data_IF_981507775827
#
_entry.id   IF_981507775827
#
_cell.length_a   1.000
_cell.length_b   1.000
_cell.length_c   1.000
_cell.angle_alpha   90.00
_cell.angle_beta   90.00
_cell.angle_gamma   90.00
#
_symmetry.space_group_name_H-M   'P 1'
#
loop_
_entity.id
_entity.type
_entity.pdbx_description
1 polymer ?
#
# COMPACT_ATOMS: atom_id res chain seq x y z
N UNK A 1 -23.95 -47.03 -16.52
CA UNK A 1 -24.95 -45.60 -17.24
C UNK A 1 -25.19 -46.04 -19.02
N UNK A 2 -26.40 -45.78 -18.85
CA UNK A 2 -26.92 -46.23 -19.98
C UNK A 2 -27.31 -45.15 -21.06
N UNK A 3 -25.87 -45.27 -22.31
CA UNK A 3 -25.41 -44.18 -22.90
C UNK A 3 -27.00 -43.56 -23.78
N UNK A 4 -27.92 -44.39 -24.27
CA UNK A 4 -28.81 -43.45 -24.06
C UNK A 4 -29.46 -42.25 -23.77
N UNK A 5 -29.31 -42.72 -21.83
CA UNK A 5 -29.46 -41.75 -20.74
C UNK A 5 -28.56 -40.57 -20.52
N UNK A 6 -27.37 -40.25 -20.92
CA UNK A 6 -26.25 -39.92 -21.00
C UNK A 6 -26.60 -38.85 -21.96
N UNK A 7 -27.10 -39.78 -22.90
CA UNK A 7 -27.64 -38.26 -24.40
C UNK A 7 -28.35 -38.02 -24.24
N UNK A 8 -29.35 -38.00 -23.59
CA UNK A 8 -30.43 -36.88 -23.25
C UNK A 8 -29.61 -36.28 -21.93
N UNK A 9 -29.30 -36.41 -21.44
CA UNK A 9 -28.91 -35.43 -20.04
C UNK A 9 -27.93 -34.19 -20.79
N UNK A 10 -26.56 -35.16 -21.86
CA UNK A 10 -25.93 -33.99 -22.52
C UNK A 10 -27.06 -33.23 -23.56
N UNK A 11 -27.70 -33.42 -23.88
CA UNK A 11 -29.08 -32.71 -24.96
C UNK A 11 -29.57 -31.79 -24.28
N UNK A 12 -30.40 -32.20 -23.28
CA UNK A 12 -30.97 -31.28 -22.05
C UNK A 12 -30.30 -30.10 -21.77
N UNK A 13 -29.42 -30.33 -21.40
CA UNK A 13 -28.03 -29.60 -20.79
C UNK A 13 -27.35 -28.55 -22.17
N UNK A 14 -27.49 -29.05 -23.48
CA UNK A 14 -27.02 -28.05 -24.64
C UNK A 14 -28.20 -27.20 -24.78
N UNK A 15 -29.47 -28.10 -25.28
CA UNK A 15 -30.51 -27.44 -25.29
C UNK A 15 -30.78 -25.94 -24.41
N UNK A 16 -30.76 -26.58 -22.80
CA UNK A 16 -31.26 -25.30 -21.91
C UNK A 16 -29.89 -24.06 -22.12
N UNK A 17 -28.67 -24.23 -22.16
CA UNK A 17 -27.70 -24.01 -22.49
C UNK A 17 -27.63 -22.77 -23.73
N UNK A 18 -28.01 -23.22 -25.05
CA UNK A 18 -28.36 -22.37 -26.43
C UNK A 18 -29.64 -21.82 -26.33
N UNK A 19 -30.80 -22.18 -25.51
CA UNK A 19 -31.57 -21.26 -25.25
C UNK A 19 -31.77 -20.07 -24.28
N UNK A 20 -30.41 -20.67 -22.87
CA UNK A 20 -30.76 -19.15 -22.49
C UNK A 20 -29.38 -18.26 -22.97
N UNK A 21 -28.56 -19.17 -24.22
CA UNK A 21 -27.89 -17.91 -24.75
C UNK A 21 -28.68 -17.19 -26.32
N UNK A 22 -29.71 -17.65 -26.69
CA UNK A 22 -30.62 -17.17 -27.49
C UNK A 22 -31.25 -15.67 -27.08
N UNK A 23 -31.69 -16.28 -25.46
CA UNK A 23 -32.90 -14.80 -24.85
C UNK A 23 -32.10 -14.05 -23.99
N UNK A 24 -30.49 -14.28 -24.17
CA UNK A 24 -29.78 -12.90 -23.49
C UNK A 24 -29.42 -11.96 -23.76
N UNK A 25 -30.00 -10.60 -23.47
CA UNK A 25 -29.31 -9.34 -24.14
C UNK A 25 -27.88 -9.78 -24.68
N UNK A 26 -27.60 -8.53 -26.01
CA UNK A 26 -26.03 -8.86 -26.20
C UNK A 26 -25.43 -8.32 -25.49
N UNK A 27 -25.83 -7.16 -25.30
CA UNK A 27 -24.81 -6.94 -24.04
C UNK A 27 -24.03 -7.27 -22.59
N UNK A 28 -25.13 -8.34 -22.28
CA UNK A 28 -25.01 -9.31 -20.99
C UNK A 28 -23.90 -10.40 -21.45
N UNK A 29 -24.24 -10.45 -22.68
CA UNK A 29 -23.23 -11.75 -23.05
C UNK A 29 -21.70 -11.13 -23.18
N UNK A 30 -22.16 -10.00 -24.13
CA UNK A 30 -20.19 -9.12 -23.93
C UNK A 30 -19.98 -9.19 -22.85
N UNK A 31 -20.67 -9.00 -21.73
CA UNK A 31 -20.05 -8.77 -20.11
C UNK A 31 -19.45 -9.92 -19.63
N UNK A 32 -20.65 -11.26 -19.62
CA UNK A 32 -20.00 -12.37 -19.25
C UNK A 32 -18.95 -13.12 -19.91
N UNK A 33 -18.95 -12.80 -21.22
CA UNK A 33 -17.58 -13.63 -21.58
C UNK A 33 -16.26 -13.00 -21.15
N UNK A 34 -16.51 -11.23 -21.22
CA UNK A 34 -15.18 -10.73 -20.23
C UNK A 34 -14.88 -11.49 -19.33
N UNK A 35 -15.64 -11.26 -18.06
CA UNK A 35 -15.69 -12.00 -16.64
C UNK A 35 -15.01 -13.11 -16.74
N UNK A 36 -15.80 -14.33 -17.78
CA UNK A 36 -14.82 -15.70 -18.34
C UNK A 36 -14.16 -15.93 -18.62
N UNK A 37 -13.16 -15.28 -19.45
CA UNK A 37 -12.03 -14.67 -20.02
C UNK A 37 -11.14 -14.81 -18.71
N UNK A 38 -11.11 -13.68 -18.10
CA UNK A 38 -10.52 -13.17 -17.05
C UNK A 38 -10.41 -14.33 -15.97
N UNK A 39 -12.04 -14.99 -15.41
CA UNK A 39 -11.81 -16.04 -14.05
C UNK A 39 -10.39 -16.85 -14.88
N UNK A 40 -10.93 -17.56 -16.28
CA UNK A 40 -10.14 -18.52 -17.14
C UNK A 40 -9.11 -18.29 -16.71
N UNK A 41 -8.41 -17.06 -16.99
CA UNK A 41 -6.96 -17.00 -17.41
C UNK A 41 -6.46 -16.88 -15.67
N UNK A 42 -7.06 -16.50 -14.46
CA UNK A 42 -6.39 -16.59 -13.70
C UNK A 42 -7.06 -18.00 -12.48
N UNK A 43 -7.68 -18.74 -13.21
CA UNK A 43 -7.54 -20.06 -13.10
C UNK A 43 -6.53 -20.90 -13.41
N UNK A 44 -5.64 -20.90 -14.45
CA UNK A 44 -4.91 -21.11 -15.45
C UNK A 44 -3.53 -20.75 -14.49
N UNK A 45 -3.09 -19.22 -14.13
CA UNK A 45 -2.73 -18.60 -13.73
C UNK A 45 -2.22 -19.44 -12.68
N UNK A 46 -3.18 -19.73 -11.71
CA UNK A 46 -2.95 -20.54 -10.23
C UNK A 46 -2.49 -21.74 -10.19
N UNK A 47 -3.17 -22.54 -11.43
CA UNK A 47 -2.71 -23.58 -11.55
C UNK A 47 -1.51 -24.01 -12.15
N UNK A 48 -0.77 -23.28 -13.36
CA UNK A 48 0.19 -23.22 -13.55
C UNK A 48 1.59 -22.58 -12.80
N UNK A 49 1.19 -21.70 -11.65
CA UNK A 49 2.08 -21.22 -10.28
C UNK A 49 2.16 -22.47 -9.31
N UNK A 50 1.50 -23.40 -9.23
CA UNK A 50 1.66 -24.15 -8.03
C UNK A 50 2.20 -25.93 -9.13
N UNK A 51 2.20 -25.35 -10.37
CA UNK A 51 2.88 -26.50 -11.20
C UNK A 51 4.28 -26.21 -11.64
N UNK A 52 4.72 -25.13 -11.22
CA UNK A 52 5.95 -24.34 -11.14
C UNK A 52 6.37 -23.97 -12.36
N UNK A 53 5.35 -23.66 -13.49
CA UNK A 53 5.42 -23.11 -14.63
C UNK A 53 5.32 -21.67 -14.64
N UNK A 54 5.39 -21.06 -14.28
CA UNK A 54 5.38 -19.65 -13.77
C UNK A 54 5.71 -18.84 -16.06
N UNK A 55 6.65 -18.93 -16.19
CA UNK A 55 6.65 -18.82 -17.73
C UNK A 55 5.44 -18.56 -18.90
N UNK A 56 4.76 -20.00 -18.83
CA UNK A 56 3.92 -20.23 -19.10
C UNK A 56 2.43 -19.92 -18.59
N UNK A 57 2.59 -18.79 -17.88
CA UNK A 57 1.18 -18.00 -16.78
C UNK A 57 1.32 -16.42 -18.21
N UNK A 58 2.89 -16.32 -19.02
CA UNK A 58 2.42 -14.60 -19.17
C UNK A 58 1.17 -14.31 -20.10
N UNK A 59 0.77 -15.43 -21.37
CA UNK A 59 -0.24 -15.15 -22.23
C UNK A 59 -1.30 -15.13 -21.52
N UNK A 60 -1.63 -15.41 -20.22
CA UNK A 60 -3.03 -15.28 -19.84
C UNK A 60 -3.24 -13.85 -18.85
N UNK A 61 -1.78 -12.94 -18.27
CA UNK A 61 -1.55 -12.11 -17.94
C UNK A 61 -2.06 -10.88 -19.12
N UNK A 62 -1.79 -11.52 -20.57
CA UNK A 62 -1.70 -10.35 -21.64
C UNK A 62 -3.60 -10.36 -21.65
N UNK A 63 -4.12 -11.68 -21.58
CA UNK A 63 -5.78 -11.98 -22.10
C UNK A 63 -6.35 -11.12 -20.89
N UNK A 64 -5.83 -11.13 -19.44
CA UNK A 64 -6.44 -10.38 -18.69
C UNK A 64 -6.11 -8.68 -18.87
N UNK A 65 -5.02 -8.47 -19.32
CA UNK A 65 -5.00 -7.10 -19.92
C UNK A 65 -5.75 -6.54 -20.53
N UNK A 66 -6.39 -7.61 -22.07
CA UNK A 66 -6.94 -7.15 -22.78
C UNK A 66 -8.18 -7.58 -22.56
N UNK A 67 -8.93 -8.19 -21.75
CA UNK A 67 -10.02 -8.20 -20.97
C UNK A 67 -10.75 -6.87 -20.73
N UNK A 68 -9.89 -6.14 -19.51
CA UNK A 68 -9.92 -4.87 -18.90
C UNK A 68 -10.54 -3.98 -19.96
N UNK A 69 -11.24 -3.07 -18.91
CA UNK A 69 -11.73 -1.84 -19.61
C UNK A 69 -10.14 -1.01 -20.02
N UNK A 70 -10.10 0.16 -21.08
CA UNK A 70 -9.27 0.76 -21.38
C UNK A 70 -9.43 2.27 -20.22
N UNK A 71 -10.64 2.66 -19.39
CA UNK A 71 -10.99 3.38 -18.38
C UNK A 71 -10.04 3.01 -17.46
N UNK A 72 -9.65 1.64 -16.97
CA UNK A 72 -8.90 1.31 -16.05
C UNK A 72 -7.07 1.54 -16.15
N UNK A 73 -6.73 1.54 -17.41
CA UNK A 73 -5.33 2.33 -17.46
C UNK A 73 -5.86 3.54 -18.13
N UNK A 74 -7.06 4.47 -17.67
CA UNK A 74 -5.97 6.34 -17.98
C UNK A 74 -4.79 6.08 -17.33
N UNK A 75 -3.84 6.64 -17.88
CA UNK A 75 -2.37 6.95 -17.64
C UNK A 75 -2.74 7.98 -16.54
N UNK A 76 -3.50 8.93 -16.77
CA UNK A 76 -4.18 9.98 -15.34
C UNK A 76 -4.46 9.25 -13.70
N UNK A 77 -4.85 7.75 -13.88
CA UNK A 77 -5.16 7.59 -13.25
C UNK A 77 -4.34 6.40 -12.10
N UNK A 78 -3.42 6.16 -13.41
CA UNK A 78 -2.42 5.46 -13.02
C UNK A 78 -0.72 6.42 -12.21
N UNK A 79 -1.18 7.47 -12.94
CA UNK A 79 -0.03 8.65 -12.38
C UNK A 79 -0.48 9.23 -11.29
N UNK A 80 -1.84 9.30 -10.95
CA UNK A 80 -2.13 10.12 -9.66
C UNK A 80 -1.91 9.04 -8.43
N UNK A 81 -2.49 7.55 -8.56
CA UNK A 81 -2.80 6.21 -7.86
C UNK A 81 -0.80 6.03 -7.70
N UNK A 82 0.38 6.19 -8.09
CA UNK A 82 1.45 6.36 -8.01
C UNK A 82 1.69 7.48 -7.33
N UNK A 83 1.05 8.94 -7.41
CA UNK A 83 1.41 10.00 -7.20
C UNK A 83 1.16 9.79 -5.48
N UNK A 84 0.00 9.47 -5.04
CA UNK A 84 -0.37 8.75 -3.94
C UNK A 84 0.37 7.80 -2.82
N UNK A 85 0.47 6.66 -3.83
CA UNK A 85 1.62 5.60 -3.17
C UNK A 85 2.97 6.21 -2.68
N UNK A 86 3.28 7.32 -3.85
CA UNK A 86 4.91 7.24 -3.20
C UNK A 86 4.43 8.60 -2.61
N UNK A 87 3.65 9.16 -2.05
CA UNK A 87 3.57 10.74 -0.90
C UNK A 87 3.15 9.09 0.52
N UNK A 88 2.59 8.24 0.48
CA UNK A 88 2.51 7.47 1.07
C UNK A 88 4.07 6.74 1.81
N UNK A 89 4.89 6.30 0.92
CA UNK A 89 6.24 5.88 0.82
C UNK A 89 7.07 6.85 1.72
N UNK A 90 6.80 8.33 1.75
CA UNK A 90 7.47 9.10 1.73
C UNK A 90 6.83 9.70 3.45
N UNK A 91 5.84 8.94 3.68
CA UNK A 91 5.43 9.20 5.45
C UNK A 91 5.91 7.52 5.56
N UNK A 92 7.05 7.31 6.06
CA UNK A 92 7.89 6.66 6.65
C UNK A 92 7.10 6.48 8.25
N UNK A 93 6.89 5.25 8.54
CA UNK A 93 6.04 5.17 9.84
C UNK A 93 6.54 6.29 10.48
N UNK A 94 5.94 6.84 11.42
CA UNK A 94 5.86 7.48 12.93
C UNK A 94 6.27 6.59 13.61
N UNK A 95 7.26 5.77 13.86
CA UNK A 95 7.44 4.69 14.76
C UNK A 95 7.40 5.42 16.31
N UNK A 96 6.46 5.53 16.74
CA UNK A 96 6.50 5.62 18.19
C UNK A 96 7.53 4.47 19.06
N UNK A 97 8.84 4.86 18.67
CA UNK A 97 10.04 3.78 19.40
C UNK A 97 10.47 4.00 20.58
N UNK A 98 8.99 3.20 21.51
CA UNK A 98 9.40 3.24 22.74
C UNK A 98 10.83 2.85 22.94
N UNK A 99 11.68 3.40 23.61
CA UNK A 99 13.10 3.74 23.97
C UNK A 99 13.09 2.31 24.90
N UNK A 100 13.53 1.16 24.87
CA UNK A 100 14.28 0.20 25.58
C UNK A 100 15.59 0.37 25.27
N UNK A 101 16.52 -0.11 25.45
CA UNK A 101 18.02 -0.12 25.65
C UNK A 101 18.99 0.52 24.90
N UNK A 102 19.94 1.07 25.19
CA UNK A 102 21.34 1.29 24.85
C UNK A 102 21.84 1.86 23.55
N UNK A 103 23.06 2.76 23.20
CA UNK A 103 24.21 2.45 22.45
C UNK A 103 23.73 3.31 21.32
N UNK A 104 24.22 4.80 21.47
CA UNK A 104 25.07 5.63 20.70
C UNK A 104 24.61 5.73 18.95
N UNK A 105 23.42 6.27 18.73
CA UNK A 105 23.51 7.47 17.54
C UNK A 105 22.52 8.80 17.84
N UNK A 106 22.71 8.87 19.18
CA UNK A 106 21.60 9.87 19.95
C UNK A 106 22.58 10.98 20.28
N UNK A 107 23.00 12.47 19.82
CA UNK A 107 23.22 13.50 20.35
C UNK A 107 23.59 13.51 21.68
N UNK A 108 24.51 14.05 22.52
CA UNK A 108 25.44 14.05 23.95
C UNK A 108 24.01 14.96 24.93
N UNK A 109 24.19 14.69 26.14
CA UNK A 109 23.21 15.23 26.57
C UNK A 109 23.70 16.87 26.92
N UNK A 110 25.12 17.18 27.07
CA UNK A 110 25.26 18.68 26.73
C UNK A 110 25.32 19.08 25.35
N UNK A 111 25.50 18.53 24.10
CA UNK A 111 24.73 18.93 23.21
C UNK A 111 22.83 18.77 22.82
N UNK A 112 22.24 18.18 23.69
CA UNK A 112 20.95 18.20 23.81
C UNK A 112 20.41 19.63 24.65
N UNK A 113 21.66 19.97 26.02
CA UNK A 113 20.96 21.20 26.46
C UNK A 113 21.57 22.21 25.31
N UNK A 114 22.42 22.45 24.52
CA UNK A 114 22.76 22.89 23.27
C UNK A 114 21.62 23.51 22.04
N UNK A 115 21.42 22.60 21.38
CA UNK A 115 20.61 22.27 20.65
C UNK A 115 18.90 22.93 20.88
N UNK A 116 18.16 22.37 22.50
CA UNK A 116 17.71 23.58 23.12
C UNK A 116 17.52 24.84 23.23
N UNK A 117 18.82 25.27 23.61
CA UNK A 117 18.92 26.78 24.30
C UNK A 117 19.01 26.67 25.58
N UNK A 118 18.74 25.69 26.33
CA UNK A 118 18.48 25.65 27.56
C UNK A 118 19.44 24.95 28.24
N UNK A 119 19.46 25.47 29.72
CA UNK A 119 21.00 25.46 30.76
C UNK A 119 20.50 24.32 31.18
N UNK A 120 21.76 23.89 31.79
CA UNK A 120 21.82 22.68 33.06
C UNK A 120 20.86 22.73 33.97
N UNK A 121 20.24 22.14 34.62
CA UNK A 121 19.40 22.22 35.78
C UNK A 121 18.02 23.01 35.03
N UNK A 122 17.37 23.09 33.90
CA UNK A 122 16.66 23.74 34.04
C UNK A 122 15.49 22.62 34.42
N UNK A 123 13.83 23.28 34.61
CA UNK A 123 12.67 22.74 34.88
C UNK A 123 12.37 21.92 33.68
N UNK A 124 11.66 20.86 33.65
CA UNK A 124 10.79 20.01 32.44
C UNK A 124 9.72 20.56 31.55
N UNK A 125 9.42 21.57 32.29
CA UNK A 125 8.06 22.78 31.58
C UNK A 125 9.25 23.51 30.74
N UNK A 126 10.63 23.86 30.93
CA UNK A 126 11.31 24.63 30.09
C UNK A 126 11.56 24.37 28.71
N UNK A 127 12.27 22.68 29.38
CA UNK A 127 12.60 21.89 28.24
C UNK A 127 11.33 21.95 27.54
N UNK A 128 10.12 21.31 27.68
CA UNK A 128 8.69 21.17 27.02
C UNK A 128 8.54 23.02 26.15
N UNK A 129 8.49 24.11 26.84
CA UNK A 129 8.66 25.21 26.02
C UNK A 129 9.34 25.31 24.76
N UNK A 130 10.61 25.46 25.58
CA UNK A 130 11.70 25.73 24.58
C UNK A 130 12.08 24.38 22.97
N UNK A 131 10.98 23.16 23.11
CA UNK A 131 10.94 22.36 22.06
C UNK A 131 10.20 22.87 21.11
N UNK A 132 8.80 23.56 21.94
CA UNK A 132 7.78 23.93 21.05
C UNK A 132 8.00 24.72 20.31
N UNK A 133 8.57 25.80 20.65
CA UNK A 133 9.01 27.30 20.32
C UNK A 133 10.40 26.89 19.15
N UNK A 134 10.86 26.18 19.03
CA UNK A 134 12.17 25.62 18.03
C UNK A 134 11.18 24.52 17.07
N UNK A 135 10.28 23.98 17.00
CA UNK A 135 9.60 23.12 16.50
C UNK A 135 8.44 24.23 15.37
N UNK A 136 8.00 25.07 15.91
CA UNK A 136 7.14 25.95 15.65
C UNK A 136 8.15 26.89 14.24
N UNK A 137 9.36 26.97 15.43
CA UNK A 137 10.39 28.47 13.85
C UNK A 137 10.53 27.42 12.69
N UNK A 138 10.74 26.14 13.10
CA UNK A 138 11.42 25.50 11.91
C UNK A 138 10.62 24.54 11.13
N UNK A 139 8.73 24.93 11.24
CA UNK A 139 7.66 24.52 10.44
C UNK A 139 8.19 23.97 9.05
N UNK A 140 8.28 23.01 8.30
CA UNK A 140 8.59 23.06 7.24
C UNK A 140 7.60 23.63 6.12
N UNK A 141 6.83 24.35 6.09
CA UNK A 141 6.74 26.05 5.26
C UNK A 141 7.66 26.63 5.54
N UNK A 142 8.48 26.96 5.69
CA UNK A 142 9.47 27.96 5.92
C UNK A 142 10.99 27.72 5.92
N UNK A 143 11.37 25.74 6.62
CA UNK A 143 12.96 25.38 6.37
C UNK A 143 12.88 24.24 6.04
N UNK A 144 12.22 23.35 5.69
CA UNK A 144 12.35 22.09 4.89
C UNK A 144 13.17 21.15 5.19
N UNK A 145 14.35 21.67 6.71
CA UNK A 145 15.17 20.47 7.34
C UNK A 145 14.56 19.39 8.11
N UNK A 146 14.02 18.33 7.92
CA UNK A 146 14.07 17.50 8.13
C UNK A 146 14.88 16.75 9.44
N UNK A 147 16.04 16.77 9.26
CA UNK A 147 16.90 16.39 9.87
C UNK A 147 17.43 17.52 11.48
N UNK A 148 17.36 18.54 11.47
CA UNK A 148 16.73 19.64 12.22
C UNK A 148 15.87 19.31 13.23
N UNK A 149 15.02 19.23 12.59
CA UNK A 149 13.55 18.79 13.53
C UNK A 149 13.71 17.53 14.59
N UNK A 150 14.48 16.11 13.41
CA UNK A 150 14.84 15.07 14.35
C UNK A 150 15.80 15.38 15.33
N UNK A 151 16.83 16.21 15.25
CA UNK A 151 17.88 16.38 15.97
C UNK A 151 17.30 17.27 17.42
N UNK A 152 16.12 18.28 16.92
CA UNK A 152 15.90 18.81 18.34
C UNK A 152 14.77 17.92 19.17
N UNK A 153 14.08 16.85 18.15
CA UNK A 153 13.04 16.03 19.51
C UNK A 153 13.79 15.07 19.72
N UNK A 154 14.88 14.48 19.25
CA UNK A 154 15.69 13.81 20.36
C UNK A 154 16.61 14.47 21.57
N UNK A 155 16.82 15.92 21.46
CA UNK A 155 17.42 16.43 22.56
C UNK A 155 16.53 16.67 23.29
N UNK A 156 14.95 16.90 23.34
CA UNK A 156 13.62 16.96 24.70
C UNK A 156 14.12 15.54 24.71
N UNK A 157 13.58 14.19 24.20
CA UNK A 157 13.69 13.07 25.16
C UNK A 157 14.92 12.41 25.60
N UNK A 158 16.14 12.99 25.65
CA UNK A 158 17.20 12.90 26.55
C UNK A 158 17.47 13.63 28.07
N UNK A 159 16.39 14.88 27.00
CA UNK A 159 16.37 15.73 28.71
C UNK A 159 15.10 15.09 29.73
N UNK A 160 14.14 15.03 28.87
CA UNK A 160 13.16 14.26 30.02
C UNK A 160 12.92 12.97 30.45
N UNK A 161 14.11 12.29 30.04
CA UNK A 161 14.29 11.26 31.04
C UNK A 161 14.82 11.18 31.96
N UNK A 162 15.78 12.55 32.25
CA UNK A 162 15.91 12.86 34.01
C UNK A 162 15.04 13.15 35.00
N UNK A 163 13.91 13.37 34.33
CA UNK A 163 12.82 14.48 35.07
C UNK A 163 11.68 13.26 35.16
N UNK A 164 12.27 12.20 34.88
CA UNK A 164 10.99 10.58 35.04
C UNK A 164 10.89 9.77 36.12
#
# INVERSE_FOLDING_TARGET
>A
MNFLFLGIVIFLTVYGFLWLMANVESKAFSTFFRFSTIGISILAIIVLFFVGRYLLSLPFFALILGALKKKVFNVFNIVYLFKLLSSAKKQGPSFYQKSQGSNSSGISKEEAFQVLGVKPGCNKDDIIKAHKDLIQSLHPDKSGNHYLASKINNARDILLKEYS
#
